data_IF_956957184016
#
_entry.id   IF_956957184016
#
_cell.length_a   1.000
_cell.length_b   1.000
_cell.length_c   1.000
_cell.angle_alpha   90.00
_cell.angle_beta   90.00
_cell.angle_gamma   90.00
#
_symmetry.space_group_name_H-M   'P 1'
#
loop_
_entity.id
_entity.type
_entity.pdbx_description
1 polymer ?
#
# COMPACT_ATOMS: atom_id res chain seq x y z
N UNK A 1 19.15 -13.28 16.35
CA UNK A 1 17.34 -12.26 16.16
C UNK A 1 17.19 -12.24 14.75
N UNK A 2 15.94 -12.80 14.44
CA UNK A 2 15.10 -12.49 12.89
C UNK A 2 14.89 -11.37 12.82
N UNK A 3 15.87 -10.75 11.96
CA UNK A 3 15.12 -9.29 11.27
C UNK A 3 14.41 -9.05 10.51
N UNK A 4 12.99 -9.36 10.04
CA UNK A 4 11.77 -9.39 9.43
C UNK A 4 11.52 -8.34 8.87
N UNK A 5 11.65 -7.82 7.67
CA UNK A 5 11.37 -6.90 6.89
C UNK A 5 10.30 -6.98 6.26
N UNK A 6 8.68 -6.20 6.82
CA UNK A 6 7.53 -5.96 5.83
C UNK A 6 7.93 -4.94 4.63
N UNK A 7 8.44 -5.20 3.57
CA UNK A 7 8.46 -4.49 2.73
C UNK A 7 7.62 -5.14 1.63
N UNK A 8 6.29 -4.37 1.41
CA UNK A 8 5.66 -4.46 0.47
C UNK A 8 6.06 -4.29 -1.09
N UNK A 9 6.01 -5.68 -2.04
CA UNK A 9 6.19 -5.53 -3.62
C UNK A 9 5.07 -5.25 -4.21
N UNK A 10 4.67 -4.09 -4.71
CA UNK A 10 3.63 -3.93 -5.25
C UNK A 10 3.73 -4.16 -7.09
N UNK A 11 2.92 -5.08 -7.29
CA UNK A 11 2.92 -4.79 -8.72
C UNK A 11 2.55 -4.17 -9.79
N UNK A 12 3.07 -3.53 -10.50
CA UNK A 12 2.61 -2.70 -11.47
C UNK A 12 1.37 -2.27 -12.27
N UNK A 13 0.65 -3.94 -12.49
CA UNK A 13 -0.73 -3.90 -12.94
C UNK A 13 -1.71 -3.72 -11.21
N UNK A 14 -1.21 -3.27 -10.02
CA UNK A 14 -2.27 -3.16 -9.07
C UNK A 14 -2.80 -1.96 -9.78
N UNK A 15 -4.32 -2.03 -9.41
CA UNK A 15 -5.40 -0.89 -9.68
C UNK A 15 -5.46 -0.66 -8.49
N UNK A 16 -6.28 0.74 -8.05
CA UNK A 16 -6.93 1.47 -6.87
C UNK A 16 -7.90 1.40 -7.59
N UNK A 17 -8.86 0.90 -6.27
CA UNK A 17 -10.66 0.85 -6.23
C UNK A 17 -11.02 2.04 -4.97
N UNK A 18 -11.83 2.95 -5.33
CA UNK A 18 -12.42 3.73 -4.38
C UNK A 18 -14.14 3.13 -4.36
N UNK A 19 -14.26 2.35 -3.23
CA UNK A 19 -15.09 2.02 -2.62
C UNK A 19 -15.94 2.61 -1.57
N UNK A 20 -17.16 2.84 -1.86
CA UNK A 20 -18.02 3.63 -0.92
C UNK A 20 -19.28 3.07 -0.18
N UNK A 21 -18.68 2.65 1.29
CA UNK A 21 -19.38 1.43 2.01
C UNK A 21 -20.93 2.04 1.88
N UNK A 22 -21.83 2.25 1.16
CA UNK A 22 -23.54 2.65 0.75
C UNK A 22 -23.55 4.21 1.12
N UNK A 23 -24.67 4.02 1.19
CA UNK A 23 -25.04 5.78 1.34
C UNK A 23 -25.36 6.11 2.33
N UNK A 24 -24.45 7.23 2.86
CA UNK A 24 -24.14 8.12 3.86
C UNK A 24 -23.31 7.25 4.68
N UNK A 25 -22.14 6.35 4.20
CA UNK A 25 -21.49 5.41 4.72
C UNK A 25 -21.98 4.76 6.04
N UNK A 26 -23.20 4.00 5.60
CA UNK A 26 -24.01 3.05 6.85
C UNK A 26 -23.37 1.89 6.88
N UNK A 27 -22.66 1.28 5.66
CA UNK A 27 -21.91 0.05 6.17
C UNK A 27 -20.62 0.03 6.58
N UNK A 28 -19.69 1.12 6.60
CA UNK A 28 -18.22 1.35 7.17
C UNK A 28 -17.79 0.35 8.18
N UNK A 29 -18.55 0.41 9.30
CA UNK A 29 -18.85 -0.32 10.69
C UNK A 29 -18.26 -2.22 10.44
N UNK A 30 -18.88 -2.88 9.23
CA UNK A 30 -19.33 -3.85 8.70
C UNK A 30 -17.88 -3.86 7.73
N UNK A 31 -17.72 -3.14 6.95
CA UNK A 31 -16.40 -3.09 6.12
C UNK A 31 -14.73 -4.01 7.28
N UNK A 32 -15.36 -2.67 8.19
CA UNK A 32 -13.81 -2.65 9.18
C UNK A 32 -13.81 -4.06 9.41
N UNK A 33 -14.50 -4.07 10.22
CA UNK A 33 -15.10 -5.58 11.51
C UNK A 33 -14.51 -7.05 10.79
N UNK A 34 -15.60 -6.73 9.71
CA UNK A 34 -15.54 -7.82 8.79
C UNK A 34 -14.97 -7.84 7.48
N UNK A 35 -13.41 -7.30 7.27
CA UNK A 35 -12.30 -7.64 6.44
C UNK A 35 -13.13 -7.47 5.00
N UNK A 36 -14.23 -6.85 5.02
CA UNK A 36 -14.91 -7.01 3.68
C UNK A 36 -15.27 -6.12 2.83
N UNK A 37 -15.90 -5.84 1.43
CA UNK A 37 -16.60 -5.00 0.67
C UNK A 37 -17.07 -5.07 -0.09
N UNK A 38 -18.49 -4.45 -0.24
CA UNK A 38 -19.52 -5.02 -0.96
C UNK A 38 -20.40 -3.92 -1.89
N UNK A 39 -21.09 -4.00 -2.68
CA UNK A 39 -22.31 -2.89 -2.83
C UNK A 39 -23.83 -2.83 -2.00
N UNK A 40 -23.89 -1.30 -1.32
CA UNK A 40 -25.49 -1.27 -1.07
C UNK A 40 -26.78 -2.14 -2.07
N UNK A 41 -26.26 -3.21 -2.27
CA UNK A 41 -27.61 -4.19 -3.60
C UNK A 41 -27.67 -5.12 -3.63
N UNK A 42 -29.38 -6.00 -3.50
CA UNK A 42 -29.36 -6.91 -3.01
C UNK A 42 -29.34 -7.99 -4.44
N UNK A 43 -28.09 -8.01 -4.45
CA UNK A 43 -27.24 -8.99 -5.86
C UNK A 43 -27.07 -10.54 -5.80
N UNK A 44 -28.22 -10.99 -5.52
CA UNK A 44 -28.50 -12.45 -5.46
C UNK A 44 -28.44 -13.19 -6.74
N UNK A 45 -27.58 -14.29 -6.80
CA UNK A 45 -27.54 -14.82 -7.96
C UNK A 45 -26.66 -14.51 -8.51
N UNK A 46 -25.40 -13.24 -8.36
CA UNK A 46 -24.15 -12.96 -9.11
C UNK A 46 -23.00 -13.49 -8.96
N UNK A 47 -22.38 -14.31 -9.87
CA UNK A 47 -21.34 -14.96 -9.72
C UNK A 47 -19.77 -14.08 -10.39
N UNK A 48 -19.17 -14.44 -10.85
CA UNK A 48 -17.87 -13.95 -11.59
C UNK A 48 -18.50 -14.05 -13.13
N UNK A 49 -18.97 -15.01 -13.62
CA UNK A 49 -19.49 -14.99 -14.70
C UNK A 49 -20.42 -14.00 -15.42
N UNK A 50 -21.20 -13.50 -14.30
CA UNK A 50 -22.41 -12.74 -14.64
C UNK A 50 -21.71 -11.18 -14.17
N UNK A 51 -20.79 -11.23 -13.77
CA UNK A 51 -19.99 -10.06 -13.26
C UNK A 51 -18.84 -9.65 -14.43
N UNK A 52 -18.76 -10.41 -15.16
CA UNK A 52 -17.47 -10.64 -16.23
C UNK A 52 -18.39 -10.04 -17.43
N UNK A 53 -19.56 -10.38 -17.79
CA UNK A 53 -20.55 -9.82 -19.01
C UNK A 53 -21.18 -8.62 -18.39
N UNK A 54 -21.14 -7.52 -18.77
CA UNK A 54 -21.53 -6.28 -18.70
C UNK A 54 -23.22 -6.18 -18.87
N UNK A 55 -23.45 -7.55 -20.08
CA UNK A 55 -24.88 -7.10 -20.42
C UNK A 55 -25.47 -8.17 -19.19
N UNK A 56 -25.06 -9.22 -18.44
CA UNK A 56 -25.61 -10.07 -17.52
C UNK A 56 -24.74 -9.25 -15.98
N UNK A 57 -24.13 -7.88 -15.76
CA UNK A 57 -23.79 -7.23 -14.79
C UNK A 57 -25.18 -6.32 -14.84
N UNK A 58 -25.77 -5.89 -16.04
CA UNK A 58 -27.03 -5.11 -16.53
C UNK A 58 -28.28 -5.85 -15.83
N UNK A 59 -28.46 -6.53 -16.19
CA UNK A 59 -29.64 -7.64 -15.81
C UNK A 59 -29.37 -7.78 -14.34
N UNK A 60 -28.28 -8.03 -13.74
CA UNK A 60 -28.42 -8.35 -12.27
C UNK A 60 -28.48 -7.06 -11.77
N UNK A 61 -28.10 -5.81 -12.27
CA UNK A 61 -28.35 -4.22 -11.46
C UNK A 61 -29.82 -3.92 -12.13
N UNK A 62 -30.64 -4.76 -12.62
CA UNK A 62 -31.66 -4.56 -13.27
C UNK A 62 -32.49 -5.49 -11.78
N UNK A 63 -32.58 -6.56 -11.30
CA UNK A 63 -32.91 -7.18 -10.49
C UNK A 63 -32.66 -6.53 -8.92
N UNK A 64 -31.61 -6.08 -8.85
CA UNK A 64 -31.23 -5.40 -7.39
C UNK A 64 -32.28 -4.60 -7.05
N UNK A 65 -32.63 -3.59 -8.27
CA UNK A 65 -33.19 -2.36 -8.18
C UNK A 65 -35.34 -2.87 -8.33
N UNK A 66 -35.49 -3.79 -9.14
CA UNK A 66 -36.39 -4.44 -9.08
C UNK A 66 -36.96 -4.96 -7.50
N UNK A 67 -36.32 -5.38 -6.80
CA UNK A 67 -36.10 -5.80 -5.32
C UNK A 67 -36.22 -4.47 -4.49
N UNK A 68 -35.52 -3.56 -4.49
CA UNK A 68 -35.67 -2.38 -4.12
C UNK A 68 -36.97 -1.75 -3.66
N UNK A 69 -37.08 -1.48 -5.38
CA UNK A 69 -38.87 -0.84 -5.79
C UNK A 69 -39.95 -1.68 -4.70
N UNK A 70 -39.85 -3.12 -4.69
CA UNK A 70 -40.65 -3.91 -4.02
C UNK A 70 -40.62 -3.14 -2.36
N UNK A 71 -39.69 -3.22 -1.96
CA UNK A 71 -39.30 -2.80 -0.46
C UNK A 71 -39.83 -1.84 0.33
N UNK A 72 -39.11 -0.75 -1.21
CA UNK A 72 -40.50 0.65 -1.00
C UNK A 72 -41.37 0.56 -1.40
N UNK A 73 -42.72 -0.26 -1.24
CA UNK A 73 -43.91 0.04 -1.23
C UNK A 73 -44.65 -0.15 -2.60
N UNK A 74 -44.08 -0.59 -3.63
CA UNK A 74 -44.19 -0.72 -5.31
C UNK A 74 -44.83 -2.09 -5.40
N UNK A 75 -46.07 -2.83 -4.44
CA UNK A 75 -46.76 -3.97 -4.28
C UNK A 75 -46.64 -4.79 -5.34
N UNK A 76 -47.40 -3.50 -6.62
CA UNK A 76 -47.83 -4.28 -7.87
C UNK A 76 -46.18 -4.32 -8.97
N UNK A 77 -44.90 -4.64 -8.13
CA UNK A 77 -44.08 -5.33 -9.24
C UNK A 77 -44.01 -6.58 -8.59
N UNK A 78 -44.19 -7.24 -9.19
CA UNK A 78 -43.56 -8.47 -9.13
C UNK A 78 -41.78 -8.72 -9.12
N UNK A 79 -40.83 -9.10 -8.49
CA UNK A 79 -39.69 -9.48 -8.54
C UNK A 79 -39.53 -10.92 -9.59
N UNK A 80 -38.88 -10.87 -10.44
CA UNK A 80 -39.12 -11.63 -11.74
C UNK A 80 -37.99 -12.94 -10.83
N UNK A 81 -38.23 -14.31 -11.11
CA UNK A 81 -37.74 -15.23 -10.62
C UNK A 81 -36.06 -15.61 -10.91
N UNK A 82 -35.74 -15.11 -12.11
CA UNK A 82 -34.35 -15.46 -12.98
C UNK A 82 -33.91 -14.23 -13.13
N UNK A 83 -32.48 -14.21 -13.06
CA UNK A 83 -31.79 -13.21 -14.32
C UNK A 83 -31.88 -13.32 -15.95
N UNK A 84 -32.40 -14.21 -16.02
CA UNK A 84 -33.21 -14.56 -17.42
C UNK A 84 -34.39 -13.75 -17.63
N UNK A 85 -34.96 -13.49 -17.04
CA UNK A 85 -36.59 -13.18 -17.50
C UNK A 85 -36.07 -11.06 -17.15
N UNK A 86 -35.40 -10.70 -16.69
CA UNK A 86 -34.42 -9.33 -16.92
C UNK A 86 -33.90 -9.08 -18.41
N UNK A 87 -34.26 -9.70 -19.14
CA UNK A 87 -32.93 -9.67 -20.46
C UNK A 87 -34.43 -8.98 -21.30
N UNK A 88 -35.53 -8.17 -20.87
CA UNK A 88 -36.60 -7.24 -21.93
C UNK A 88 -36.17 -6.31 -21.58
N UNK A 89 -36.85 -5.56 -22.38
CA UNK A 89 -37.24 -3.88 -22.53
C UNK A 89 -38.77 -3.11 -21.80
N UNK A 90 -38.13 -1.94 -20.98
CA UNK A 90 -37.69 -1.39 -19.82
C UNK A 90 -38.54 -1.39 -18.89
N UNK A 91 -38.12 -1.90 -17.89
CA UNK A 91 -38.27 -2.17 -16.55
C UNK A 91 -37.50 -0.46 -16.43
N UNK A 92 -38.47 0.32 -15.98
CA UNK A 92 -37.62 1.92 -16.20
C UNK A 92 -36.56 2.29 -15.38
N UNK A 93 -34.87 2.13 -16.43
CA UNK A 93 -34.01 2.00 -15.96
C UNK A 93 -33.40 2.94 -14.63
N UNK A 94 -32.94 2.33 -13.79
CA UNK A 94 -32.65 3.19 -12.59
C UNK A 94 -31.66 4.63 -13.52
N UNK A 95 -31.60 5.44 -13.03
CA UNK A 95 -31.04 7.13 -13.75
C UNK A 95 -29.79 6.62 -13.61
N UNK A 96 -29.31 5.66 -12.82
CA UNK A 96 -27.80 5.48 -12.61
C UNK A 96 -27.36 4.19 -12.83
N UNK A 97 -28.21 3.64 -13.53
CA UNK A 97 -27.84 2.24 -14.13
C UNK A 97 -26.51 1.98 -14.78
N UNK A 98 -25.91 2.48 -15.76
CA UNK A 98 -24.93 2.00 -16.34
C UNK A 98 -23.44 2.63 -15.29
N UNK A 99 -23.84 3.23 -13.87
CA UNK A 99 -23.23 3.53 -12.86
C UNK A 99 -22.43 1.89 -11.96
N UNK A 100 -23.75 1.54 -11.76
CA UNK A 100 -24.08 0.47 -10.83
C UNK A 100 -23.86 -0.55 -12.07
N UNK A 101 -23.86 -1.07 -13.07
CA UNK A 101 -23.31 -2.01 -13.89
C UNK A 101 -21.54 -1.71 -13.56
N UNK A 102 -21.01 -0.59 -14.14
CA UNK A 102 -19.93 0.05 -14.07
C UNK A 102 -19.08 -0.77 -13.05
N UNK A 103 -19.94 -0.24 -11.17
CA UNK A 103 -19.21 -1.03 -9.97
C UNK A 103 -19.21 -2.48 -9.85
N UNK A 104 -20.39 -2.90 -10.24
CA UNK A 104 -20.40 -4.55 -10.25
C UNK A 104 -19.44 -4.91 -10.56
N UNK A 105 -19.19 -4.71 -12.19
CA UNK A 105 -18.04 -5.02 -12.99
C UNK A 105 -16.46 -4.85 -12.23
N UNK A 106 -16.34 -3.63 -12.21
CA UNK A 106 -15.27 -3.49 -11.15
C UNK A 106 -14.70 -3.90 -9.72
N UNK A 107 -15.58 -4.23 -9.24
CA UNK A 107 -15.82 -5.09 -7.98
C UNK A 107 -15.42 -6.38 -7.94
N UNK A 108 -16.41 -7.16 -8.97
CA UNK A 108 -16.63 -8.59 -9.09
C UNK A 108 -15.56 -8.97 -10.59
N UNK A 109 -15.86 -8.63 -11.10
CA UNK A 109 -15.14 -9.19 -12.51
C UNK A 109 -13.54 -8.61 -12.41
N UNK A 110 -13.35 -7.42 -12.64
CA UNK A 110 -12.07 -6.48 -12.38
C UNK A 110 -10.99 -6.43 -11.60
N UNK A 111 -11.28 -6.45 -10.10
CA UNK A 111 -10.53 -6.11 -9.18
C UNK A 111 -9.82 -7.64 -8.61
N UNK A 112 -8.74 -7.79 -8.28
CA UNK A 112 -7.77 -8.78 -8.23
C UNK A 112 -7.68 -8.96 -6.69
N UNK A 113 -6.82 -10.55 -6.66
CA UNK A 113 -5.72 -9.92 -5.26
C UNK A 113 -4.76 -9.16 -5.20
N UNK A 114 -4.19 -8.23 -4.30
CA UNK A 114 -3.08 -7.67 -5.24
C UNK A 114 -4.07 -6.11 -4.56
N UNK A 115 -4.67 -6.40 -5.42
CA UNK A 115 -5.30 -4.72 -5.73
C UNK A 115 -6.03 -3.66 -4.39
N UNK A 116 -5.58 -2.84 -4.49
CA UNK A 116 -5.77 -1.49 -3.39
C UNK A 116 -7.15 -0.67 -3.42
N UNK A 117 -7.74 -1.14 -2.23
CA UNK A 117 -9.03 -0.48 -2.02
C UNK A 117 -9.42 0.74 -0.75
N UNK A 118 -9.54 1.53 -1.05
CA UNK A 118 -9.89 3.03 -0.41
C UNK A 118 -11.40 2.90 -0.26
N UNK A 119 -11.89 3.12 1.04
CA UNK A 119 -13.08 3.24 1.28
C UNK A 119 -12.83 4.71 2.31
N UNK A 120 -13.61 5.67 1.83
CA UNK A 120 -13.36 7.12 2.95
C UNK A 120 -14.92 7.12 3.25
N UNK A 121 -14.64 7.73 4.62
CA UNK A 121 -15.59 7.99 5.39
C UNK A 121 -16.70 9.31 5.15
N UNK A 122 -17.65 9.74 5.55
CA UNK A 122 -18.57 10.98 5.52
C UNK A 122 -18.16 11.95 5.73
N UNK A 123 -18.34 13.40 5.70
CA UNK A 123 -17.75 14.76 5.65
C UNK A 123 -16.24 14.90 5.56
N UNK A 124 -15.55 16.56 5.33
CA UNK A 124 -14.32 16.70 5.05
C UNK A 124 -13.53 16.25 5.44
N UNK A 125 -13.98 15.69 7.64
CA UNK A 125 -12.65 15.31 7.85
C UNK A 125 -12.72 13.58 8.69
N UNK A 126 -13.31 13.23 7.84
CA UNK A 126 -13.94 12.03 7.64
C UNK A 126 -12.51 11.28 7.45
N UNK A 127 -12.31 9.62 8.35
CA UNK A 127 -10.84 8.89 7.87
C UNK A 127 -11.14 8.46 6.06
N UNK A 128 -9.78 8.11 5.97
CA UNK A 128 -9.80 7.19 4.66
C UNK A 128 -9.20 5.90 4.81
N UNK A 129 -9.82 5.04 4.78
CA UNK A 129 -9.11 3.55 5.22
C UNK A 129 -8.51 3.02 3.88
N UNK A 130 -7.52 2.40 3.97
CA UNK A 130 -6.92 1.66 2.46
C UNK A 130 -6.94 0.36 3.34
N UNK A 131 -7.11 -0.92 2.03
CA UNK A 131 -7.41 -1.93 2.44
C UNK A 131 -6.79 -2.11 0.87
N UNK A 132 -6.38 -4.08 0.75
CA UNK A 132 -5.83 -5.06 0.22
C UNK A 132 -6.89 -6.05 0.03
N UNK A 133 -7.00 -6.20 -1.50
CA UNK A 133 -7.95 -7.36 -1.58
C UNK A 133 -7.19 -8.57 -1.52
N UNK A 134 -7.46 -9.64 -0.37
CA UNK A 134 -6.55 -10.72 0.13
C UNK A 134 -6.63 -12.09 -0.28
N UNK A 135 -8.20 -12.16 -0.97
CA UNK A 135 -8.62 -13.18 -1.72
C UNK A 135 -9.33 -13.24 -2.87
N UNK A 136 -9.05 -14.21 -3.92
CA UNK A 136 -10.01 -14.46 -4.92
C UNK A 136 -11.65 -13.98 -5.12
N UNK A 137 -11.94 -13.76 -5.83
CA UNK A 137 -14.11 -13.86 -5.73
C UNK A 137 -14.49 -15.11 -5.77
N UNK A 138 -14.89 -15.38 -4.42
CA UNK A 138 -15.95 -16.42 -4.80
C UNK A 138 -17.44 -15.61 -4.73
N UNK A 139 -18.29 -16.87 -5.81
CA UNK A 139 -19.63 -16.71 -5.28
C UNK A 139 -20.64 -16.86 -3.98
N UNK A 140 -19.77 -17.71 -3.88
CA UNK A 140 -20.35 -18.01 -2.25
C UNK A 140 -19.84 -17.06 -1.20
N UNK A 141 -19.17 -16.09 -1.45
CA UNK A 141 -18.63 -15.63 -0.40
C UNK A 141 -20.02 -14.29 -0.29
N UNK A 142 -21.18 -14.84 0.45
CA UNK A 142 -22.50 -14.00 0.65
C UNK A 142 -22.92 -13.07 1.85
N UNK A 143 -23.29 -12.32 2.01
CA UNK A 143 -23.70 -11.77 3.21
C UNK A 143 -25.31 -11.02 2.95
N UNK A 144 -26.08 -11.54 4.27
CA UNK A 144 -27.01 -11.25 4.14
C UNK A 144 -27.19 -9.82 4.26
N UNK A 145 -28.33 -8.77 3.54
CA UNK A 145 -28.28 -7.11 3.71
C UNK A 145 -29.76 -7.29 4.96
N UNK A 146 -29.73 -7.08 6.31
CA UNK A 146 -31.52 -7.07 6.63
C UNK A 146 -31.97 -5.61 6.20
N UNK A 147 -31.56 -4.97 5.43
CA UNK A 147 -32.71 -3.75 4.38
C UNK A 147 -33.16 -4.56 3.80
N UNK A 148 -32.86 -5.37 2.95
CA UNK A 148 -33.28 -6.26 1.67
C UNK A 148 -34.27 -7.41 2.12
N UNK A 149 -34.63 -7.44 3.06
CA UNK A 149 -35.38 -8.72 3.44
C UNK A 149 -34.98 -10.39 3.31
N UNK A 150 -33.64 -10.18 3.77
CA UNK A 150 -32.83 -11.76 3.54
C UNK A 150 -32.20 -12.36 2.17
N UNK A 151 -32.39 -11.37 1.68
CA UNK A 151 -31.89 -11.00 -0.04
C UNK A 151 -30.56 -11.22 0.58
N UNK A 152 -29.39 -11.77 -0.24
CA UNK A 152 -27.93 -11.81 -0.03
C UNK A 152 -26.84 -10.71 -0.93
N UNK A 153 -25.88 -10.44 -0.76
CA UNK A 153 -24.65 -9.40 -1.84
C UNK A 153 -23.71 -10.10 -1.63
N UNK A 154 -23.16 -10.49 -3.20
CA UNK A 154 -21.37 -10.93 -2.65
C UNK A 154 -20.63 -9.93 -2.00
N UNK A 155 -19.49 -10.13 -1.82
CA UNK A 155 -18.52 -9.32 -1.00
C UNK A 155 -16.94 -9.85 -1.78
N UNK A 156 -16.13 -8.65 -1.73
CA UNK A 156 -14.55 -9.36 -1.47
C UNK A 156 -14.05 -8.57 -0.46
N UNK A 157 -13.17 -9.48 -0.12
CA UNK A 157 -12.26 -9.89 1.07
C UNK A 157 -11.37 -8.70 0.90
N UNK A 158 -10.75 -8.15 2.07
CA UNK A 158 -10.19 -6.94 2.17
C UNK A 158 -9.43 -6.93 3.52
N UNK A 159 -8.04 -6.72 3.78
CA UNK A 159 -7.29 -6.72 4.47
C UNK A 159 -7.34 -5.03 4.49
N UNK A 160 -7.51 -4.61 5.84
CA UNK A 160 -7.17 -3.54 5.96
C UNK A 160 -5.76 -3.11 6.27
N UNK A 161 -5.20 -2.01 5.57
CA UNK A 161 -3.57 -1.77 5.90
C UNK A 161 -3.70 -0.50 7.08
N UNK A 162 -4.47 0.46 6.56
CA UNK A 162 -4.45 1.60 7.52
C UNK A 162 -5.94 1.95 7.72
N UNK A 163 -6.02 2.67 8.95
CA UNK A 163 -7.38 3.08 9.39
C UNK A 163 -7.24 4.48 10.06
N UNK A 164 -6.11 5.26 9.91
CA UNK A 164 -5.79 5.87 10.46
C UNK A 164 -5.51 7.18 9.74
N UNK A 165 -5.89 7.57 8.67
CA UNK A 165 -5.20 8.66 7.35
C UNK A 165 -6.63 9.24 7.63
N UNK A 166 -6.54 10.25 8.23
CA UNK A 166 -7.39 11.57 8.09
C UNK A 166 -7.54 12.01 6.36
N UNK A 167 -8.99 12.16 5.72
CA UNK A 167 -8.92 13.41 4.82
C UNK A 167 -8.40 14.28 4.73
N UNK A 168 -7.86 15.20 5.62
CA UNK A 168 -7.37 16.39 5.37
C UNK A 168 -6.02 16.60 5.19
N UNK A 169 -5.55 15.11 5.67
CA UNK A 169 -3.91 15.02 5.30
C UNK A 169 -3.74 14.46 3.95
N UNK A 170 -4.57 14.05 2.95
CA UNK A 170 -4.45 13.64 1.54
C UNK A 170 -4.19 14.88 0.68
N UNK A 171 -3.32 15.12 -0.07
CA UNK A 171 -3.33 15.94 -1.30
C UNK A 171 -4.35 16.51 -1.97
N UNK A 172 -4.98 17.10 -2.43
CA UNK A 172 -5.97 17.55 -3.35
C UNK A 172 -6.38 16.63 -4.40
N UNK A 173 -5.20 16.30 -5.00
CA UNK A 173 -5.75 15.47 -6.69
C UNK A 173 -5.87 14.11 -5.93
N UNK A 174 -5.37 13.31 -4.84
CA UNK A 174 -6.14 12.28 -4.16
C UNK A 174 -7.87 12.80 -3.35
N UNK A 175 -7.86 13.81 -3.03
CA UNK A 175 -8.75 13.87 -2.41
C UNK A 175 -10.04 13.86 -3.69
N UNK A 176 -10.26 14.48 -4.89
CA UNK A 176 -10.62 14.51 -5.64
C UNK A 176 -10.99 13.06 -6.07
N UNK A 177 -11.02 11.81 -5.45
CA UNK A 177 -11.11 10.35 -6.01
C UNK A 177 -12.53 10.38 -5.18
N UNK A 178 -11.74 10.68 -3.70
CA UNK A 178 -12.44 10.23 -2.19
C UNK A 178 -13.68 11.04 -2.21
N UNK A 179 -13.63 11.95 -2.40
CA UNK A 179 -15.22 13.04 -2.04
C UNK A 179 -16.56 12.50 -3.11
N UNK A 180 -16.25 12.05 -4.40
CA UNK A 180 -17.62 11.65 -4.70
C UNK A 180 -17.79 10.44 -5.92
N UNK A 181 -18.73 10.10 -5.58
CA UNK A 181 -19.10 8.50 -5.87
C UNK A 181 -19.35 8.74 -7.42
N UNK A 182 -19.44 7.73 -8.25
CA UNK A 182 -19.58 6.24 -8.63
C UNK A 182 -19.45 5.09 -7.37
N UNK A 183 -20.35 4.67 -6.90
CA UNK A 183 -20.24 3.89 -5.52
C UNK A 183 -18.99 2.69 -5.54
N UNK A 184 -18.03 2.68 -6.63
CA UNK A 184 -17.17 1.91 -7.10
C UNK A 184 -16.47 3.14 -8.11
N UNK A 185 -15.60 3.33 -7.82
CA UNK A 185 -14.33 4.59 -8.53
C UNK A 185 -13.00 3.40 -8.98
N UNK A 186 -12.44 3.93 -10.24
CA UNK A 186 -11.05 2.97 -10.28
C UNK A 186 -10.29 4.07 -10.43
N UNK A 187 -9.31 4.64 -10.50
CA UNK A 187 -8.13 5.26 -10.39
C UNK A 187 -7.45 4.94 -11.42
N UNK A 188 -6.96 5.85 -12.18
CA UNK A 188 -6.15 5.56 -13.65
C UNK A 188 -4.89 5.47 -12.81
N UNK A 189 -4.56 4.48 -13.57
CA UNK A 189 -2.85 4.27 -12.96
C UNK A 189 -2.05 4.97 -14.20
N UNK A 190 -1.61 5.87 -13.15
CA UNK A 190 -0.74 7.34 -13.37
C UNK A 190 0.29 7.16 -12.19
N UNK A 191 1.15 9.12 -12.58
CA UNK A 191 2.01 9.13 -11.27
C UNK A 191 1.05 9.44 -9.97
N UNK A 192 0.29 9.37 -9.25
CA UNK A 192 -1.26 9.45 -8.30
C UNK A 192 -0.87 8.22 -7.69
N UNK A 193 -1.11 7.00 -8.88
CA UNK A 193 -0.57 5.72 -7.93
C UNK A 193 0.37 5.64 -7.30
N UNK A 194 1.34 6.44 -6.82
CA UNK A 194 2.36 6.11 -5.61
C UNK A 194 2.45 7.11 -4.83
N UNK A 195 1.07 8.22 -5.17
CA UNK A 195 0.82 9.12 -3.53
C UNK A 195 -0.16 8.20 -2.90
N UNK A 196 -1.31 7.18 -3.54
CA UNK A 196 -2.00 6.33 -2.84
C UNK A 196 -1.37 5.53 -2.07
N UNK A 197 -0.16 4.70 -2.70
CA UNK A 197 0.80 3.95 -1.50
C UNK A 197 1.65 4.67 -0.98
N UNK A 198 1.74 6.15 -0.22
CA UNK A 198 2.29 6.58 0.54
C UNK A 198 1.26 6.85 1.55
N UNK A 199 0.12 6.31 1.25
CA UNK A 199 -0.88 6.46 2.42
C UNK A 199 -1.36 4.49 3.05
N UNK A 200 -0.85 3.94 1.80
CA UNK A 200 -1.42 2.68 2.37
C UNK A 200 -0.51 2.02 2.87
N UNK A 201 0.81 1.52 2.71
CA UNK A 201 2.15 1.40 2.99
C UNK A 201 2.91 1.82 3.83
N UNK A 202 3.68 1.57 4.58
CA UNK A 202 5.00 2.60 5.40
C UNK A 202 6.19 2.00 4.05
N UNK A 203 6.75 1.07 4.29
CA UNK A 203 7.85 0.67 3.48
C UNK A 203 7.08 0.05 2.13
N UNK A 204 7.57 0.23 0.73
CA UNK A 204 6.91 -0.41 -0.37
C UNK A 204 7.88 -0.23 -1.86
N UNK A 205 8.44 -1.36 -2.34
CA UNK A 205 8.62 -1.05 -3.73
C UNK A 205 7.38 -1.13 -4.81
N UNK A 206 7.43 -0.46 -6.07
CA UNK A 206 6.74 -0.03 -7.37
C UNK A 206 7.28 0.33 -7.71
N UNK A 207 7.88 -0.80 -9.05
CA UNK A 207 8.25 -0.37 -10.26
C UNK A 207 10.03 -0.10 -9.69
N UNK A 208 10.17 0.91 -10.78
CA UNK A 208 11.30 1.33 -10.06
C UNK A 208 11.69 2.48 -9.14
N UNK A 209 10.60 2.77 -7.91
CA UNK A 209 10.60 3.50 -7.06
C UNK A 209 10.68 2.38 -5.54
N UNK A 210 11.20 3.13 -4.83
CA UNK A 210 10.81 2.42 -3.41
C UNK A 210 10.80 3.85 -2.12
N UNK A 211 10.18 3.03 -1.55
CA UNK A 211 10.61 4.11 0.13
C UNK A 211 10.19 3.21 1.26
N UNK A 212 11.15 3.84 2.13
CA UNK A 212 11.23 3.18 3.28
C UNK A 212 11.21 3.99 4.22
N UNK A 213 10.27 3.39 5.23
CA UNK A 213 10.94 3.97 6.46
C UNK A 213 11.54 3.48 7.61
N UNK A 214 12.23 4.26 8.31
CA UNK A 214 13.08 4.17 9.49
C UNK A 214 12.19 4.55 10.55
N UNK A 215 11.83 3.72 11.81
CA UNK A 215 11.21 3.90 12.88
C UNK A 215 12.21 4.44 13.90
N UNK A 216 11.80 5.50 14.82
CA UNK A 216 12.63 5.84 15.87
C UNK A 216 11.81 6.02 16.58
N UNK A 217 11.58 5.07 17.42
CA UNK A 217 10.28 4.67 18.33
C UNK A 217 10.77 5.36 19.96
N UNK A 218 12.31 5.76 20.21
CA UNK A 218 12.64 5.96 21.67
C UNK A 218 12.49 7.36 21.41
N UNK A 219 12.94 8.08 20.13
CA UNK A 219 12.85 9.58 19.88
C UNK A 219 11.74 10.45 20.52
N UNK A 220 12.12 11.04 21.68
CA UNK A 220 11.43 12.13 22.50
C UNK A 220 11.32 13.77 22.29
N UNK A 221 11.82 13.78 21.27
CA UNK A 221 11.69 14.88 20.79
C UNK A 221 12.44 16.08 21.61
N UNK A 222 12.98 15.87 22.67
CA UNK A 222 13.45 16.69 24.30
C UNK A 222 15.11 17.34 23.47
N UNK A 223 15.92 16.59 22.97
CA UNK A 223 17.21 17.12 22.30
C UNK A 223 16.69 16.70 20.67
N UNK A 224 17.74 17.63 19.64
CA UNK A 224 17.81 17.40 18.41
C UNK A 224 19.09 16.64 18.03
N UNK A 225 20.04 16.66 18.93
CA UNK A 225 21.08 16.08 18.78
C UNK A 225 21.23 14.50 18.89
N UNK A 226 20.08 14.07 19.64
CA UNK A 226 19.66 12.62 19.28
C UNK A 226 19.44 12.36 18.30
N UNK A 227 19.33 12.62 17.17
CA UNK A 227 19.22 12.86 16.04
C UNK A 227 20.55 12.85 14.92
N UNK A 228 21.59 12.95 15.36
CA UNK A 228 22.96 12.93 14.69
C UNK A 228 23.56 11.75 14.20
N UNK A 229 23.55 10.63 14.88
CA UNK A 229 23.71 9.10 14.46
C UNK A 229 22.75 8.40 13.63
N UNK A 230 21.61 8.92 13.98
CA UNK A 230 20.58 8.39 12.92
C UNK A 230 20.33 9.11 11.53
N UNK A 231 20.62 10.53 11.45
CA UNK A 231 20.54 11.12 10.16
C UNK A 231 22.31 11.02 9.24
N UNK A 232 23.04 10.68 9.90
CA UNK A 232 24.60 10.38 9.57
C UNK A 232 23.98 9.26 8.63
N UNK A 233 24.16 8.32 9.72
CA UNK A 233 23.64 6.77 8.91
C UNK A 233 22.82 6.88 7.98
N UNK A 234 21.99 7.90 7.97
CA UNK A 234 20.75 7.72 6.99
C UNK A 234 20.87 8.23 5.27
N UNK A 235 22.21 9.50 5.66
CA UNK A 235 23.04 10.52 4.81
C UNK A 235 23.78 9.26 3.80
N UNK A 236 25.17 8.92 4.86
CA UNK A 236 25.67 7.52 4.56
C UNK A 236 25.54 7.00 3.60
N UNK A 237 24.31 6.24 3.57
CA UNK A 237 23.62 4.95 3.22
C UNK A 237 22.93 5.54 1.93
N UNK A 238 22.27 7.13 2.10
CA UNK A 238 21.90 7.61 0.31
C UNK A 238 22.79 7.92 -0.20
N UNK A 239 23.93 8.54 0.20
CA UNK A 239 25.36 9.07 -0.58
C UNK A 239 26.03 7.81 -1.29
N UNK A 240 26.27 6.83 -0.24
CA UNK A 240 27.20 5.21 -0.75
C UNK A 240 26.19 5.00 -1.90
N UNK A 241 24.96 4.66 -1.69
CA UNK A 241 24.26 3.74 -2.72
C UNK A 241 24.38 4.76 -3.93
N UNK A 242 24.31 5.94 -3.79
CA UNK A 242 24.43 6.76 -5.19
C UNK A 242 25.22 6.88 -5.74
N UNK A 243 26.40 6.21 -5.40
CA UNK A 243 27.60 6.21 -6.09
C UNK A 243 28.09 4.70 -7.02
N UNK A 244 28.58 4.96 -8.38
CA UNK A 244 29.32 3.40 -8.58
C UNK A 244 30.71 3.06 -7.96
N UNK A 245 30.96 2.17 -7.81
CA UNK A 245 32.39 1.47 -7.22
C UNK A 245 33.20 2.39 -7.15
N UNK A 246 33.93 2.74 -8.38
CA UNK A 246 34.85 3.45 -8.40
C UNK A 246 35.14 5.04 -7.59
N UNK A 247 33.46 5.67 -8.19
CA UNK A 247 33.28 7.05 -7.56
C UNK A 247 33.66 6.75 -5.52
N UNK A 248 32.75 5.41 -5.78
CA UNK A 248 32.69 5.62 -3.96
C UNK A 248 33.95 5.23 -3.09
N UNK A 249 34.93 4.23 -3.98
CA UNK A 249 36.23 3.83 -3.26
C UNK A 249 36.97 5.83 -3.35
N UNK A 250 36.92 6.51 -4.59
CA UNK A 250 37.67 7.81 -4.92
C UNK A 250 37.28 8.36 -3.53
N UNK A 251 35.65 8.14 -3.43
CA UNK A 251 35.15 9.56 -1.75
C UNK A 251 35.82 8.94 -0.66
N UNK A 252 35.52 7.66 -0.62
CA UNK A 252 36.16 6.87 0.82
C UNK A 252 37.53 7.19 1.12
N UNK A 253 38.87 7.43 0.22
CA UNK A 253 39.96 7.55 -0.16
C UNK A 253 39.87 9.20 0.27
N UNK A 254 39.16 9.92 0.23
CA UNK A 254 39.29 11.57 0.31
C UNK A 254 38.71 11.89 1.80
N UNK A 255 37.99 10.70 2.71
CA UNK A 255 37.01 10.96 3.98
C UNK A 255 37.92 10.14 4.88
N UNK A 256 37.97 10.89 6.19
CA UNK A 256 39.33 10.25 7.15
C UNK A 256 37.66 9.82 7.78
N UNK A 257 36.66 9.74 7.71
CA UNK A 257 35.46 9.22 9.00
C UNK A 257 34.32 9.39 8.15
N UNK A 258 33.10 8.99 8.48
CA UNK A 258 31.91 9.00 7.80
C UNK A 258 30.99 10.35 7.89
N UNK A 259 31.56 10.91 8.76
CA UNK A 259 31.08 12.52 9.13
C UNK A 259 31.38 13.36 7.87
N UNK A 260 32.71 12.92 7.91
CA UNK A 260 33.54 13.45 6.68
C UNK A 260 32.95 13.45 5.12
N UNK A 261 33.23 12.06 4.90
CA UNK A 261 32.19 11.49 4.29
C UNK A 261 30.90 11.91 3.36
N UNK A 262 30.12 11.86 4.50
CA UNK A 262 28.86 12.77 4.37
C UNK A 262 28.63 13.93 4.08
N UNK A 263 29.52 15.13 4.82
CA UNK A 263 29.76 15.82 4.60
C UNK A 263 30.11 16.73 3.19
N UNK A 264 31.15 15.77 2.66
CA UNK A 264 31.58 15.94 1.32
C UNK A 264 30.64 15.64 -0.03
N UNK A 265 29.42 14.70 0.65
CA UNK A 265 28.45 14.32 -0.64
C UNK A 265 27.54 14.24 -0.33
N UNK A 266 27.02 15.42 0.49
CA UNK A 266 25.81 15.86 0.58
C UNK A 266 24.89 16.43 -0.65
N UNK A 267 23.65 16.30 -0.92
CA UNK A 267 22.76 16.72 -1.99
C UNK A 267 23.46 16.22 -3.03
N UNK A 268 23.83 14.63 -3.39
CA UNK A 268 24.45 14.01 -4.91
C UNK A 268 23.14 12.79 -4.42
N UNK A 269 22.35 12.69 -3.35
CA UNK A 269 21.33 11.63 -3.40
C UNK A 269 20.56 11.83 -3.96
N UNK A 270 19.89 10.97 -5.32
CA UNK A 270 19.19 11.05 -6.34
C UNK A 270 17.40 10.48 -5.48
N UNK A 271 17.06 11.31 -4.85
CA UNK A 271 16.06 11.16 -3.51
C UNK A 271 14.75 12.06 -4.01
N UNK A 272 14.04 11.38 -4.51
CA UNK A 272 12.64 11.79 -4.48
C UNK A 272 11.73 12.63 -3.92
N UNK A 273 11.89 12.03 -2.38
CA UNK A 273 11.73 12.54 -0.76
C UNK A 273 12.46 12.39 0.25
N UNK A 274 13.15 12.75 0.86
CA UNK A 274 13.35 13.05 1.76
C UNK A 274 12.59 13.47 3.31
N UNK A 275 11.55 13.28 4.44
CA UNK A 275 11.17 13.59 5.28
C UNK A 275 11.23 13.25 6.42
N UNK A 276 11.41 13.98 7.67
CA UNK A 276 11.89 13.42 9.03
C UNK A 276 10.42 14.17 9.71
N UNK A 277 9.74 13.28 10.86
CA UNK A 277 8.44 13.73 11.88
C UNK A 277 8.80 13.71 13.06
N UNK A 278 9.34 14.37 13.84
CA UNK A 278 9.41 15.05 15.14
C UNK A 278 8.17 14.99 16.39
N UNK A 279 7.41 14.18 16.20
CA UNK A 279 6.65 13.54 17.31
C UNK A 279 7.39 12.14 17.78
N UNK A 280 7.01 12.18 18.84
CA UNK A 280 6.64 10.20 19.70
C UNK A 280 5.88 9.39 19.40
N UNK A 281 6.18 8.46 18.89
CA UNK A 281 7.13 7.89 18.47
C UNK A 281 7.84 8.52 17.25
N UNK A 282 8.64 8.95 16.38
CA UNK A 282 9.31 9.33 15.13
C UNK A 282 9.66 8.49 13.95
N UNK A 283 9.70 9.14 13.11
CA UNK A 283 10.30 8.23 11.89
C UNK A 283 10.86 9.06 10.92
N UNK A 284 11.69 8.74 10.19
CA UNK A 284 12.14 9.20 8.76
C UNK A 284 11.58 8.47 7.22
N UNK A 285 11.50 9.05 6.90
CA UNK A 285 10.59 8.36 5.37
C UNK A 285 11.44 9.00 4.09
N UNK A 286 12.08 7.97 3.35
CA UNK A 286 13.05 8.17 2.52
C UNK A 286 12.49 7.65 0.91
N UNK A 287 11.80 8.23 -0.17
CA UNK A 287 11.88 7.95 -1.42
C UNK A 287 12.58 8.06 -2.32
N UNK A 288 12.69 7.04 -2.95
CA UNK A 288 13.57 6.77 -4.61
C UNK A 288 13.30 6.41 -5.44
N UNK A 289 14.10 6.87 -6.77
CA UNK A 289 13.74 6.05 -7.45
C UNK A 289 15.01 4.91 -7.86
N UNK A 290 15.03 3.98 -6.88
CA UNK A 290 15.72 2.81 -7.02
C UNK A 290 14.98 1.85 -6.27
N UNK A 291 14.44 0.53 -7.03
CA UNK A 291 13.86 -0.64 -6.14
C UNK A 291 14.61 -1.07 -5.12
N UNK A 292 16.07 -1.16 -5.54
CA UNK A 292 17.06 -2.18 -4.25
C UNK A 292 17.49 -1.35 -3.52
N UNK A 293 17.39 -0.16 -3.74
CA UNK A 293 17.79 1.20 -2.14
C UNK A 293 17.32 0.65 -1.07
N UNK A 294 15.96 0.42 -0.43
CA UNK A 294 15.02 0.24 0.58
C UNK A 294 15.74 -1.27 1.19
N UNK A 295 15.90 -2.11 0.20
CA UNK A 295 15.98 -3.84 0.32
C UNK A 295 18.34 -3.43 0.96
N UNK A 296 18.75 -2.46 -0.02
CA UNK A 296 20.33 -2.28 0.41
C UNK A 296 20.47 -1.71 2.20
N UNK A 297 19.56 -0.46 2.06
CA UNK A 297 19.38 0.38 3.74
C UNK A 297 18.97 -0.82 4.43
N UNK A 298 18.03 -1.45 4.40
CA UNK A 298 17.80 -2.57 5.53
C UNK A 298 18.56 -3.71 5.85
N UNK A 299 19.11 -4.06 4.55
CA UNK A 299 20.75 -4.80 4.78
C UNK A 299 21.29 -4.25 5.97
N UNK A 300 22.18 -3.47 5.30
CA UNK A 300 23.20 -3.05 6.20
C UNK A 300 22.20 -2.25 7.71
N UNK A 301 21.24 -1.49 7.79
CA UNK A 301 20.43 -1.61 9.62
C UNK A 301 20.60 -3.31 10.27
N UNK A 302 20.35 -3.36 9.57
CA UNK A 302 19.73 -5.00 10.31
C UNK A 302 20.96 -6.09 10.74
N UNK A 303 21.86 -5.95 10.07
CA UNK A 303 23.17 -6.72 10.60
C UNK A 303 24.27 -6.40 10.84
N UNK A 304 25.23 -6.61 11.44
CA UNK A 304 26.47 -6.45 11.56
C UNK A 304 26.95 -6.22 10.13
N UNK A 305 28.84 -5.67 9.99
CA UNK A 305 29.66 -5.72 8.79
C UNK A 305 29.75 -6.69 8.33
N UNK A 306 30.13 -8.29 8.90
CA UNK A 306 30.37 -9.36 8.82
C UNK A 306 29.02 -10.22 8.20
N UNK A 307 28.32 -10.03 8.15
CA UNK A 307 27.13 -10.31 7.97
C UNK A 307 26.03 -9.81 7.00
N UNK A 308 26.39 -9.10 5.97
CA UNK A 308 25.39 -8.24 5.54
C UNK A 308 25.33 -9.07 4.13
N UNK A 309 26.37 -10.05 3.16
CA UNK A 309 25.95 -10.85 2.87
C UNK A 309 25.49 -12.24 2.67
N UNK A 310 25.61 -12.73 4.11
CA UNK A 310 24.64 -13.66 4.44
C UNK A 310 23.18 -13.26 4.62
N UNK A 311 22.88 -12.10 5.14
CA UNK A 311 21.61 -10.90 5.20
C UNK A 311 20.78 -11.19 3.78
N UNK A 312 21.99 -10.76 2.70
CA UNK A 312 20.85 -9.60 1.47
C UNK A 312 20.58 -11.72 0.39
N UNK A 313 21.56 -12.66 0.96
CA UNK A 313 21.45 -13.87 0.37
C UNK A 313 19.99 -14.83 0.34
N UNK A 314 19.72 -14.50 2.18
CA UNK A 314 18.40 -14.70 2.67
C UNK A 314 17.20 -13.86 2.19
N UNK A 315 17.87 -12.38 1.49
CA UNK A 315 16.53 -11.90 0.95
C UNK A 315 16.27 -12.39 -0.40
N UNK A 316 17.28 -12.65 -1.01
CA UNK A 316 17.06 -13.01 -2.67
C UNK A 316 16.60 -14.40 -2.60
N UNK A 317 16.58 -15.22 -1.51
CA UNK A 317 15.85 -16.38 -1.51
C UNK A 317 14.22 -16.45 -1.20
N UNK A 318 14.10 -15.51 -0.39
CA UNK A 318 13.10 -15.16 0.01
C UNK A 318 12.22 -14.58 -0.78
N UNK A 319 12.56 -13.01 -1.56
CA UNK A 319 11.74 -12.67 -2.50
C UNK A 319 11.74 -13.60 -4.03
N UNK A 320 12.78 -14.75 -3.61
CA UNK A 320 12.73 -16.11 -5.34
C UNK A 320 11.64 -16.60 -5.01
N UNK A 321 10.28 -16.59 -3.39
CA UNK A 321 9.49 -17.36 -3.39
C UNK A 321 8.04 -16.16 -4.18
N UNK A 322 8.24 -15.50 -3.89
CA UNK A 322 7.17 -14.23 -4.36
C UNK A 322 7.97 -13.78 -6.39
N UNK A 323 8.87 -14.04 -6.80
CA UNK A 323 9.10 -13.92 -7.73
C UNK A 323 9.56 -12.35 -8.07
N UNK A 324 9.65 -12.31 -10.03
CA UNK A 324 9.46 -11.13 -10.30
C UNK A 324 10.06 -9.84 -10.26
N UNK A 325 8.93 -8.80 -9.33
CA UNK A 325 9.88 -7.71 -9.43
C UNK A 325 10.87 -7.26 -7.64
N UNK A 326 10.44 -8.83 -7.16
CA UNK A 326 10.71 -8.68 -6.11
C UNK A 326 12.08 -9.30 -6.15
N UNK A 327 12.04 -10.30 -7.09
CA UNK A 327 13.09 -10.96 -6.01
C UNK A 327 14.26 -10.48 -7.41
N UNK A 328 14.31 -9.42 -8.46
CA UNK A 328 14.82 -8.43 -8.94
C UNK A 328 15.33 -7.07 -8.24
N UNK A 329 14.27 -6.75 -7.30
CA UNK A 329 15.37 -5.89 -6.62
C UNK A 329 16.08 -6.21 -5.24
N UNK A 330 15.52 -7.60 -4.89
CA UNK A 330 17.13 -8.53 -4.03
C UNK A 330 17.78 -8.77 -4.80
N UNK A 331 18.02 -9.25 -5.74
CA UNK A 331 18.95 -9.35 -6.27
C UNK A 331 20.11 -8.26 -6.94
N UNK A 332 19.92 -7.02 -7.03
CA UNK A 332 20.04 -5.67 -7.58
C UNK A 332 20.73 -5.11 -5.83
N UNK A 333 19.99 -5.35 -5.15
CA UNK A 333 20.33 -4.70 -3.65
C UNK A 333 21.61 -5.84 -2.94
N UNK A 334 21.48 -6.70 -3.54
CA UNK A 334 22.70 -7.73 -3.30
C UNK A 334 23.97 -7.43 -3.62
N UNK A 335 23.97 -7.51 -4.98
CA UNK A 335 24.79 -7.56 -6.03
C UNK A 335 25.65 -5.83 -5.06
N UNK A 336 24.87 -4.83 -4.83
CA UNK A 336 25.48 -3.64 -4.19
C UNK A 336 26.00 -3.83 -3.15
N UNK A 337 24.86 -4.42 -1.77
CA UNK A 337 25.94 -4.97 -0.89
C UNK A 337 27.11 -5.58 -0.67
N UNK A 338 27.34 -6.40 -2.08
CA UNK A 338 28.82 -6.80 -2.44
C UNK A 338 29.73 -5.92 -2.59
N UNK A 339 29.44 -5.31 -3.60
CA UNK A 339 29.98 -4.41 -4.32
C UNK A 339 30.64 -3.38 -3.19
N UNK A 340 29.27 -3.10 -2.30
CA UNK A 340 29.61 -1.66 -1.01
C UNK A 340 31.09 -2.84 -0.11
N UNK A 341 30.46 -4.05 0.56
CA UNK A 341 31.53 -4.69 1.42
C UNK A 341 32.65 -5.03 0.83
N UNK A 342 33.02 -5.19 -0.44
CA UNK A 342 34.60 -5.42 -0.97
C UNK A 342 35.52 -4.05 -1.12
N UNK A 343 35.05 -2.84 -0.50
CA UNK A 343 35.27 -1.65 -1.17
C UNK A 343 35.10 -1.13 0.10
N UNK A 344 34.45 -0.94 1.40
CA UNK A 344 34.58 -0.56 2.62
C UNK A 344 35.41 -0.67 3.65
N UNK A 345 36.87 0.38 3.72
CA UNK A 345 37.80 -0.39 4.82
C UNK A 345 37.40 -0.62 6.19
N UNK A 346 38.07 -1.28 6.57
CA UNK A 346 37.64 -2.31 8.10
C UNK A 346 37.37 -1.13 9.13
N UNK A 347 38.31 -0.06 8.73
CA UNK A 347 38.10 1.31 9.71
C UNK A 347 36.48 1.86 9.74
N UNK A 348 36.27 2.25 8.46
CA UNK A 348 34.45 2.44 7.95
C UNK A 348 33.98 1.56 8.24
N UNK A 349 34.26 0.42 8.13
CA UNK A 349 33.08 -0.86 8.69
C UNK A 349 32.96 -0.59 10.35
N UNK A 350 33.80 -0.66 10.96
CA UNK A 350 33.94 -0.53 12.36
C UNK A 350 33.04 0.79 12.85
N UNK A 351 33.76 2.41 12.06
CA UNK A 351 32.42 3.21 12.33
C UNK A 351 31.03 3.44 12.36
N UNK A 352 30.87 2.27 10.82
CA UNK A 352 29.38 2.22 10.53
C UNK A 352 28.72 0.97 11.67
N UNK A 353 29.13 0.09 11.53
CA UNK A 353 28.72 -0.59 12.89
C UNK A 353 28.38 -0.08 14.19
N UNK A 354 29.31 0.92 14.51
CA UNK A 354 29.28 1.99 16.13
C UNK A 354 28.00 3.07 15.76
N UNK A 355 28.40 3.27 14.73
CA UNK A 355 27.35 4.36 14.76
C UNK A 355 25.63 3.97 14.10
N UNK A 356 25.67 2.25 13.87
CA UNK A 356 24.56 1.97 13.52
C UNK A 356 23.99 1.77 15.35
N UNK A 357 24.89 0.83 15.72
CA UNK A 357 24.74 0.72 17.84
C UNK A 357 24.05 1.99 18.46
N UNK A 358 24.70 3.61 17.80
CA UNK A 358 24.63 4.68 18.46
C UNK A 358 23.27 5.28 18.00
N UNK A 359 22.77 4.79 16.77
CA UNK A 359 21.13 5.08 16.28
C UNK A 359 20.01 4.62 16.90
N UNK A 360 20.87 2.77 16.74
CA UNK A 360 19.34 2.03 17.17
C UNK A 360 19.37 2.68 19.46
N UNK A 361 20.49 2.74 19.95
CA UNK A 361 20.41 3.80 21.00
C UNK A 361 19.91 4.47 21.68
N UNK A 362 19.89 5.62 20.70
CA UNK A 362 19.58 6.81 20.85
C UNK A 362 18.07 7.13 20.47
N UNK A 363 17.69 6.55 19.26
CA UNK A 363 15.88 6.55 18.89
C UNK A 363 15.34 5.34 18.36
N UNK A 364 16.40 3.85 18.80
CA UNK A 364 15.39 3.10 18.49
C UNK A 364 15.16 2.89 16.71
N UNK A 365 16.13 3.00 16.13
CA UNK A 365 16.28 3.08 14.54
C UNK A 365 16.46 1.87 14.34
N UNK A 366 15.48 1.83 13.78
CA UNK A 366 15.45 0.54 12.65
C UNK A 366 15.05 0.36 11.72
N UNK A 367 15.37 -0.32 10.40
CA UNK A 367 14.42 -0.12 9.44
C UNK A 367 13.07 -1.15 9.49
N UNK A 368 11.74 0.14 9.61
CA UNK A 368 10.68 -0.37 10.39
C UNK A 368 10.15 -1.80 9.57
N UNK A 369 9.43 -2.10 10.31
CA UNK A 369 8.58 -3.46 10.26
C UNK A 369 7.11 -3.15 11.06
N UNK A 370 6.32 -2.14 10.35
CA UNK A 370 5.18 -1.80 10.85
C UNK A 370 4.16 -2.82 10.51
N UNK A 371 4.11 -3.38 11.41
CA UNK A 371 3.21 -4.39 11.41
C UNK A 371 1.75 -3.44 11.74
N UNK A 372 1.10 -3.14 11.20
CA UNK A 372 0.23 -2.01 11.30
C UNK A 372 -0.87 -2.44 12.64
N UNK A 373 -1.56 -1.85 13.61
CA UNK A 373 -1.95 -2.06 14.88
C UNK A 373 -3.01 -3.39 14.49
N UNK A 374 -2.59 -4.63 14.87
CA UNK A 374 -3.28 -5.73 15.26
C UNK A 374 -4.75 -5.30 15.71
#
# INVERSE_FOLDING_TARGET
>A
MSVSFDFEVIDKKTNIYVVYAGRQRKYLQDFLINNRVYLDLPLSGVDINIASSRENARRAARGAHAIKRRLNGDKDFEIPPSLADLSGDPIKAPKHLNQLVGSIVKLFANAKVGDLIVTPDAGMYGTVYFGRIDAPFHPDDRLVLNEYDGYSAPYRRVRWLRSDVEKRALPKDIVKYVQKPPAVGKVKVDEITSKFFDFAFYSYIYGDISRIIFDAPNYTGRDFYELDSSITLIQFLLASYSMDSESFVAALMRASSIDQFVSLHRGREGVLRASMEFHSPGWFDVKRRSAAFALFAAIILSSSSDKWIETADRFVSEAALEGGEAHAAASAARDRVEAFSRVLPREFSLELDDLREEAESEVGLRASVHRGPK
#
